data_IF_798345334335
#
_entry.id   IF_798345334335
#
_cell.length_a   1.000
_cell.length_b   1.000
_cell.length_c   1.000
_cell.angle_alpha   90.00
_cell.angle_beta   90.00
_cell.angle_gamma   90.00
#
_symmetry.space_group_name_H-M   'P 1'
#
loop_
_entity.id
_entity.type
_entity.pdbx_description
1 polymer ?
#
# COMPACT_ATOMS: atom_id res chain seq x y z
N UNK A 1 -16.33 8.25 -14.07
CA UNK A 1 -15.65 9.09 -13.33
C UNK A 1 -15.37 10.11 -13.42
N UNK A 2 -14.79 11.23 -13.04
CA UNK A 2 -13.92 12.97 -12.99
C UNK A 2 -12.87 12.28 -14.06
N UNK A 3 -12.19 11.15 -14.28
CA UNK A 3 -10.95 11.09 -15.09
C UNK A 3 -11.55 9.82 -15.65
N UNK A 4 -11.70 9.63 -17.16
CA UNK A 4 -11.91 8.41 -18.03
C UNK A 4 -11.61 7.36 -18.02
N UNK A 5 -9.99 7.61 -17.87
CA UNK A 5 -9.64 5.91 -17.85
C UNK A 5 -9.06 5.24 -16.29
N UNK A 6 -9.58 5.47 -15.30
CA UNK A 6 -8.66 4.78 -14.31
C UNK A 6 -10.82 4.40 -13.93
N UNK A 7 -10.44 3.83 -12.43
CA UNK A 7 -11.62 2.90 -12.66
C UNK A 7 -12.73 4.05 -11.13
N UNK A 8 -14.12 3.39 -11.90
CA UNK A 8 -15.00 4.83 -11.29
C UNK A 8 -14.81 5.10 -9.59
N UNK A 9 -14.91 3.77 -8.66
CA UNK A 9 -14.20 3.67 -7.42
C UNK A 9 -13.51 4.03 -7.21
N UNK A 10 -12.29 4.60 -7.66
CA UNK A 10 -10.90 5.21 -7.42
C UNK A 10 -10.74 6.31 -6.77
N UNK A 11 -10.37 6.80 -5.28
CA UNK A 11 -10.35 7.51 -4.76
C UNK A 11 -9.28 9.06 -5.55
N UNK A 12 -9.94 10.23 -6.48
CA UNK A 12 -8.81 10.60 -7.19
C UNK A 12 -8.85 12.28 -6.75
N UNK A 13 -7.75 13.25 -6.93
CA UNK A 13 -7.54 14.41 -6.77
C UNK A 13 -7.89 15.08 -7.76
N UNK A 14 -9.18 15.90 -8.08
CA UNK A 14 -9.09 16.45 -8.99
C UNK A 14 -9.80 18.16 -8.99
N UNK A 15 -9.86 19.04 -9.65
CA UNK A 15 -10.45 20.67 -9.55
C UNK A 15 -11.76 20.03 -8.97
N UNK A 16 -12.13 21.15 -8.24
CA UNK A 16 -13.54 20.97 -7.91
C UNK A 16 -14.00 22.28 -7.52
N UNK A 17 -15.13 23.43 -8.22
CA UNK A 17 -15.80 24.60 -7.60
C UNK A 17 -16.53 24.40 -6.56
N UNK A 18 -16.33 25.16 -6.01
CA UNK A 18 -17.32 25.22 -4.39
C UNK A 18 -18.38 26.31 -4.06
N UNK A 19 -19.28 26.23 -4.29
CA UNK A 19 -20.26 27.18 -4.57
C UNK A 19 -21.86 26.88 -3.31
N UNK A 20 -22.61 28.16 -3.32
CA UNK A 20 -23.89 27.90 -2.21
C UNK A 20 -24.33 26.53 -2.65
N UNK A 21 -24.40 26.21 -3.85
CA UNK A 21 -24.91 24.59 -4.57
C UNK A 21 -24.33 23.25 -3.95
N UNK A 22 -23.20 23.60 -3.54
CA UNK A 22 -22.26 22.61 -2.77
C UNK A 22 -21.18 22.55 -3.94
N UNK A 23 -20.25 21.04 -3.87
CA UNK A 23 -19.28 20.74 -4.78
C UNK A 23 -19.38 20.00 -5.73
N UNK A 24 -19.17 20.96 -7.25
CA UNK A 24 -19.36 20.70 -8.55
C UNK A 24 -17.61 20.18 -8.74
N UNK A 25 -17.77 18.83 -9.21
CA UNK A 25 -16.74 18.38 -9.76
C UNK A 25 -16.63 18.56 -11.26
N UNK A 26 -15.64 18.83 -12.40
CA UNK A 26 -15.70 18.71 -13.67
C UNK A 26 -14.88 17.74 -13.99
N UNK A 27 -15.33 17.02 -15.54
CA UNK A 27 -14.79 16.28 -15.72
C UNK A 27 -13.60 16.28 -16.44
N UNK A 28 -12.67 15.95 -15.94
CA UNK A 28 -10.93 15.61 -16.49
C UNK A 28 -10.82 15.32 -17.81
N UNK A 29 -11.80 14.17 -18.03
CA UNK A 29 -11.24 13.36 -19.14
C UNK A 29 -10.00 12.35 -18.98
N UNK A 30 -9.12 11.95 -20.10
CA UNK A 30 -8.89 10.70 -20.27
C UNK A 30 -7.29 11.19 -19.64
N UNK A 31 -6.53 10.64 -19.03
CA UNK A 31 -5.45 11.33 -18.81
C UNK A 31 -4.33 10.62 -19.37
N UNK A 32 -2.99 11.34 -19.62
CA UNK A 32 -2.29 10.58 -20.93
C UNK A 32 -1.61 8.81 -20.66
N UNK A 33 -1.53 8.43 -21.00
CA UNK A 33 -1.57 6.35 -20.84
C UNK A 33 -0.14 6.52 -19.91
N UNK A 34 0.75 7.41 -19.78
CA UNK A 34 2.04 7.14 -18.74
C UNK A 34 1.31 7.29 -17.60
N UNK A 35 0.75 8.19 -17.42
CA UNK A 35 -0.06 9.20 -16.30
C UNK A 35 -1.12 7.86 -15.72
N UNK A 36 -2.07 7.24 -16.20
CA UNK A 36 -2.76 6.65 -16.13
C UNK A 36 -1.95 5.49 -15.31
N UNK A 37 -1.49 4.81 -16.39
CA UNK A 37 -0.33 3.64 -16.18
C UNK A 37 0.25 3.72 -14.46
N UNK A 38 0.67 4.83 -13.93
CA UNK A 38 1.44 5.20 -12.49
C UNK A 38 0.14 4.92 -11.61
N UNK A 39 -1.05 5.93 -11.82
CA UNK A 39 -2.41 6.04 -10.77
C UNK A 39 -2.71 4.37 -10.94
N UNK A 40 -2.79 3.67 -11.96
CA UNK A 40 -3.49 2.14 -11.50
C UNK A 40 -2.53 1.43 -10.80
N UNK A 41 -1.09 1.63 -10.81
CA UNK A 41 -0.23 1.21 -9.96
C UNK A 41 -0.78 1.54 -8.47
N UNK A 42 -0.93 2.92 -7.90
CA UNK A 42 -0.95 3.26 -6.86
C UNK A 42 -2.63 2.65 -6.57
N UNK A 43 -3.61 2.75 -7.20
CA UNK A 43 -4.66 2.54 -6.98
C UNK A 43 -4.85 1.07 -6.69
N UNK A 44 -4.26 0.09 -7.38
CA UNK A 44 -3.91 -1.41 -7.33
C UNK A 44 -3.64 -1.59 -5.80
N UNK A 45 -2.42 -0.99 -5.23
CA UNK A 45 -1.44 -1.16 -3.97
C UNK A 45 -2.44 -1.15 -2.61
N UNK A 46 -3.92 0.15 -2.81
CA UNK A 46 -4.40 0.85 -2.07
C UNK A 46 -5.52 0.04 -2.10
N UNK A 47 -6.01 -0.65 -3.23
CA UNK A 47 -7.25 -1.86 -3.40
C UNK A 47 -6.91 -2.98 -2.13
N UNK A 48 -5.69 -3.25 -2.42
CA UNK A 48 -5.36 -4.54 -1.70
C UNK A 48 -5.02 -4.18 -0.36
N UNK A 49 -4.30 -2.89 0.12
CA UNK A 49 -4.38 -2.91 1.35
C UNK A 49 -5.92 -2.32 2.07
N UNK A 50 -7.15 -2.06 1.55
CA UNK A 50 -8.39 -1.85 1.56
C UNK A 50 -8.74 -3.37 2.29
N UNK A 51 -8.33 -3.90 1.50
CA UNK A 51 -9.15 -5.44 1.18
C UNK A 51 -8.53 -6.57 2.72
N UNK A 52 -7.17 -5.96 2.73
CA UNK A 52 -6.39 -6.49 3.91
C UNK A 52 -7.00 -6.35 5.33
N UNK A 53 -7.31 -4.72 5.02
CA UNK A 53 -7.35 -4.09 6.07
C UNK A 53 -9.21 -4.30 7.06
N UNK A 54 -10.01 -4.52 6.00
CA UNK A 54 -11.27 -5.15 6.69
C UNK A 54 -11.21 -6.39 6.56
N UNK A 55 -10.48 -7.21 6.26
CA UNK A 55 -10.28 -9.18 6.82
C UNK A 55 -9.47 -8.85 7.42
N UNK A 56 -8.68 -8.04 7.64
CA UNK A 56 -7.37 -8.94 8.60
C UNK A 56 -6.40 -9.39 8.38
N UNK A 57 -6.79 -9.82 7.03
CA UNK A 57 -6.29 -10.57 6.36
C UNK A 57 -4.29 -10.37 5.92
N UNK A 58 -3.21 -11.06 6.85
CA UNK A 58 -1.97 -10.30 6.58
C UNK A 58 -0.94 -11.36 5.40
N UNK A 59 -1.62 -12.04 4.90
CA UNK A 59 -1.26 -12.39 3.26
C UNK A 59 -1.77 -11.32 2.22
N UNK A 60 -2.53 -11.07 2.58
CA UNK A 60 -3.21 -9.77 1.30
C UNK A 60 -2.46 -8.32 1.82
N UNK A 61 -2.12 -7.80 3.02
CA UNK A 61 -1.25 -6.96 3.20
C UNK A 61 0.15 -7.23 3.14
N UNK A 62 0.87 -8.27 3.31
CA UNK A 62 2.09 -8.59 2.49
C UNK A 62 1.90 -8.57 0.92
N UNK A 63 1.16 -8.87 -0.11
CA UNK A 63 1.13 -8.91 -1.01
C UNK A 63 0.87 -7.11 -1.18
N UNK A 64 0.14 -6.61 -0.17
CA UNK A 64 0.01 -4.88 -1.16
C UNK A 64 1.31 -4.38 -1.29
N UNK A 65 2.33 -4.55 0.20
CA UNK A 65 3.47 -4.01 0.39
C UNK A 65 4.73 -4.75 -0.58
N UNK A 66 4.33 -5.77 -1.39
CA UNK A 66 5.61 -6.18 -2.37
C UNK A 66 4.28 -5.41 -3.67
N UNK A 67 3.21 -5.25 -3.82
CA UNK A 67 2.71 -4.37 -5.07
C UNK A 67 3.49 -2.88 -5.38
N UNK A 68 3.64 -2.14 -3.80
CA UNK A 68 4.71 -0.71 -4.24
C UNK A 68 5.93 -0.92 -4.15
N UNK A 69 5.91 -0.01 -5.54
CA UNK A 69 7.01 0.42 -6.24
C UNK A 69 8.31 1.00 -5.91
N UNK A 70 8.26 1.41 -4.33
CA UNK A 70 9.06 1.80 -3.72
C UNK A 70 10.04 0.32 -2.80
N UNK A 71 8.81 0.14 -2.43
CA UNK A 71 8.35 -1.54 -1.60
C UNK A 71 9.82 -1.95 -2.29
N UNK A 72 9.40 -2.62 -3.27
CA UNK A 72 9.90 -3.32 -4.29
C UNK A 72 11.17 -2.89 -4.83
N UNK A 73 11.30 -1.78 -5.09
CA UNK A 73 12.85 -1.47 -5.44
C UNK A 73 13.97 -1.30 -4.72
N UNK A 74 13.12 -1.30 -3.02
CA UNK A 74 14.11 -1.52 -2.19
C UNK A 74 14.16 -2.87 -1.30
N UNK A 75 13.55 -3.48 -0.94
CA UNK A 75 13.52 -4.78 -0.32
C UNK A 75 13.25 -5.69 -1.12
N UNK A 76 13.12 -7.08 -1.05
CA UNK A 76 13.05 -8.38 -1.39
C UNK A 76 11.88 -8.78 -1.11
N UNK A 77 10.73 -9.87 -1.33
CA UNK A 77 9.90 -10.31 -0.84
C UNK A 77 9.79 -11.05 0.37
N UNK A 78 11.10 -11.45 0.76
CA UNK A 78 11.48 -11.84 2.63
C UNK A 78 11.46 -11.10 3.39
N UNK A 79 12.00 -10.02 3.25
CA UNK A 79 12.55 -8.09 3.41
C UNK A 79 11.37 -7.95 3.77
N UNK A 80 10.26 -7.92 2.93
CA UNK A 80 8.60 -7.08 2.82
C UNK A 80 7.70 -7.90 3.74
N UNK A 81 8.15 -9.48 4.36
CA UNK A 81 7.04 -10.21 4.91
C UNK A 81 7.60 -9.98 6.23
N UNK A 82 8.95 -9.91 6.45
CA UNK A 82 9.75 -9.69 8.00
C UNK A 82 9.06 -8.05 8.27
N UNK A 83 9.75 -7.22 7.35
CA UNK A 83 8.98 -5.21 7.26
C UNK A 83 7.52 -5.09 7.84
N UNK A 84 6.56 -6.03 7.21
CA UNK A 84 5.22 -6.22 7.43
C UNK A 84 5.09 -6.58 9.17
N UNK A 85 5.18 -7.96 9.37
CA UNK A 85 5.50 -8.28 10.40
C UNK A 85 5.89 -7.13 11.51
N UNK A 86 6.81 -6.80 11.63
CA UNK A 86 7.82 -5.72 12.48
C UNK A 86 6.54 -4.67 12.22
N UNK A 87 6.20 -4.23 11.39
CA UNK A 87 4.97 -2.57 11.35
C UNK A 87 3.91 -3.46 12.26
N UNK A 88 2.99 -4.62 11.41
CA UNK A 88 2.00 -4.95 12.20
C UNK A 88 1.90 -5.37 13.95
N UNK A 89 3.04 -5.89 14.54
CA UNK A 89 3.33 -5.70 15.58
C UNK A 89 3.42 -4.25 16.64
N UNK A 90 4.47 -3.53 15.75
CA UNK A 90 4.31 -2.06 15.77
C UNK A 90 3.26 -1.27 16.60
N UNK A 91 2.28 -1.53 14.93
CA UNK A 91 0.90 -0.86 14.98
C UNK A 91 -0.62 -1.74 15.67
N UNK A 92 0.24 -3.01 16.49
CA UNK A 92 -0.97 -3.36 17.10
C UNK A 92 -2.32 -3.21 17.88
N UNK A 93 -2.00 -2.01 18.51
CA UNK A 93 -2.75 -0.89 19.42
C UNK A 93 -3.84 -0.40 18.26
N UNK A 94 -3.45 -0.24 16.87
CA UNK A 94 -3.99 0.98 16.31
C UNK A 94 -4.80 0.23 15.46
N UNK A 95 -4.61 -1.22 15.40
CA UNK A 95 -4.82 -2.41 13.88
C UNK A 95 -5.63 -3.38 15.06
N UNK A 96 -6.55 -3.17 15.63
CA UNK A 96 -7.52 -4.12 16.37
C UNK A 96 -8.44 -5.77 15.37
N UNK A 97 -8.29 -4.75 14.42
CA UNK A 97 -9.00 -6.06 13.26
C UNK A 97 -7.97 -7.18 12.90
N UNK A 98 -6.25 -6.80 13.39
CA UNK A 98 -5.14 -7.89 13.34
C UNK A 98 -4.46 -8.68 14.94
N UNK A 99 -6.38 -8.60 15.33
CA UNK A 99 -5.53 -8.86 16.84
C UNK A 99 -4.91 -10.20 17.03
N UNK A 100 -5.80 -11.52 16.40
CA UNK A 100 -5.42 -12.94 16.42
C UNK A 100 -4.43 -12.96 15.95
N UNK A 101 -3.73 -12.31 14.48
CA UNK A 101 -2.54 -12.57 13.74
C UNK A 101 -1.19 -11.81 14.71
N UNK A 102 -1.16 -11.20 15.46
CA UNK A 102 -0.29 -10.40 16.22
C UNK A 102 0.68 -11.10 16.60
N UNK A 103 -0.16 -12.54 17.84
CA UNK A 103 1.04 -13.35 18.27
C UNK A 103 1.98 -14.62 17.28
N UNK A 104 0.80 -14.56 16.37
CA UNK A 104 2.01 -15.06 14.79
C UNK A 104 2.63 -14.53 14.59
N UNK A 105 2.55 -13.45 14.01
CA UNK A 105 3.69 -12.06 13.77
C UNK A 105 5.18 -12.03 14.39
N UNK A 106 4.22 -12.16 15.80
CA UNK A 106 5.77 -12.02 17.13
C UNK A 106 6.49 -13.34 17.28
N UNK A 107 5.57 -14.21 17.02
CA UNK A 107 6.22 -15.66 16.97
C UNK A 107 7.44 -15.68 15.66
N UNK A 108 6.60 -15.42 14.36
CA UNK A 108 7.61 -15.22 13.01
C UNK A 108 9.13 -14.58 13.20
N UNK A 109 8.91 -13.24 14.14
CA UNK A 109 9.58 -12.05 14.31
C UNK A 109 10.60 -12.84 15.08
N UNK A 110 10.44 -13.77 16.42
CA UNK A 110 11.17 -14.07 17.34
C UNK A 110 11.99 -15.74 16.96
N UNK A 111 11.71 -16.01 15.67
CA UNK A 111 12.63 -17.40 15.20
C UNK A 111 13.01 -17.47 13.83
N UNK A 112 12.77 -16.20 13.35
CA UNK A 112 13.43 -15.55 11.61
C UNK A 112 14.60 -14.98 12.15
N UNK A 113 15.80 -15.03 11.47
CA UNK A 113 17.29 -14.23 11.39
C UNK A 113 16.61 -13.04 10.75
N UNK A 114 16.85 -11.85 11.56
CA UNK A 114 16.84 -10.42 11.52
C UNK A 114 17.78 -10.39 9.92
N UNK A 115 16.91 -10.17 8.72
CA UNK A 115 17.41 -9.91 7.75
C UNK A 115 18.37 -8.75 7.15
N UNK A 116 17.94 -7.62 8.65
CA UNK A 116 19.06 -6.24 8.42
C UNK A 116 18.79 -5.45 7.53
N UNK A 117 18.92 -4.31 7.74
CA UNK A 117 18.42 -2.83 7.19
C UNK A 117 19.81 -2.21 6.55
N UNK A 118 20.82 -3.00 6.51
CA UNK A 118 22.18 -2.00 6.11
C UNK A 118 23.39 -2.91 5.45
N UNK A 119 23.02 -4.60 5.97
CA UNK A 119 24.40 -5.46 5.63
C UNK A 119 24.72 -5.66 4.07
N UNK A 120 23.71 -5.45 3.12
CA UNK A 120 24.08 -5.24 1.54
C UNK A 120 23.49 -4.51 0.63
N UNK A 121 24.46 -4.78 -0.40
CA UNK A 121 24.34 -3.54 -1.42
C UNK A 121 22.68 -3.86 -2.52
N UNK A 122 21.64 -2.84 -1.95
CA UNK A 122 20.43 -2.76 -2.95
C UNK A 122 20.53 -1.96 -3.86
N UNK A 123 20.01 -1.98 -5.30
CA UNK A 123 19.54 -1.14 -6.38
C UNK A 123 19.51 -0.02 -6.08
N UNK A 124 18.55 0.54 -5.45
CA UNK A 124 18.28 1.51 -4.86
C UNK A 124 18.81 2.80 -3.69
N UNK A 125 20.25 1.59 -3.08
CA UNK A 125 21.31 2.66 -1.95
C UNK A 125 22.10 2.94 -2.84
N UNK A 126 21.92 4.70 -2.34
CA UNK A 126 23.02 5.30 -2.91
C UNK A 126 23.85 5.36 -1.68
N UNK A 127 25.38 5.26 -2.11
CA UNK A 127 26.91 5.17 -1.71
C UNK A 127 26.46 6.29 -0.45
#
# INVERSE_FOLDING_TARGET
GAIGNLPDDAIVEVPGYVDRNGISIPRVGDLPLGCAAVCHASISVQRLAVEAAIHGDVTLLKQAMMMDPLVGAVCDPYEISQMTDEMLVAQARWLPQYAAEIPAAQARLASEKPLGTRAWRGAARKE
#
